data_IF_257456484068
#
_entry.id   IF_257456484068
#
_cell.length_a   1.000
_cell.length_b   1.000
_cell.length_c   1.000
_cell.angle_alpha   90.00
_cell.angle_beta   90.00
_cell.angle_gamma   90.00
#
_symmetry.space_group_name_H-M   'P 1'
#
loop_
_entity.id
_entity.type
_entity.pdbx_description
1 polymer ?
#
# COMPACT_ATOMS: atom_id res chain seq x y z
N UNK A 1 49.17 116.45 58.19
CA UNK A 1 48.68 115.65 58.32
C UNK A 1 49.08 114.39 58.29
N UNK A 2 49.04 113.59 59.19
CA UNK A 2 49.25 112.20 59.39
C UNK A 2 48.69 111.03 58.58
N UNK A 3 49.23 110.50 57.57
CA UNK A 3 49.58 109.24 57.06
C UNK A 3 48.79 107.87 57.94
N UNK A 4 47.63 108.27 58.38
CA UNK A 4 46.96 107.23 58.69
C UNK A 4 46.70 106.33 57.58
N UNK A 5 47.27 104.91 57.97
CA UNK A 5 47.23 103.69 56.58
C UNK A 5 45.69 103.30 56.98
N UNK A 6 44.83 103.03 56.00
CA UNK A 6 43.20 103.18 56.82
C UNK A 6 43.32 101.31 56.75
N UNK A 7 42.87 100.95 58.25
CA UNK A 7 42.27 99.63 58.63
C UNK A 7 41.54 98.60 57.81
N UNK A 8 41.75 97.54 58.04
CA UNK A 8 41.34 95.96 56.90
C UNK A 8 39.84 96.77 57.04
N UNK A 9 39.23 96.89 57.93
CA UNK A 9 37.99 97.16 57.51
C UNK A 9 36.98 98.32 56.72
N UNK A 10 37.82 99.01 56.84
CA UNK A 10 37.48 100.50 55.94
C UNK A 10 38.21 100.00 54.69
N UNK A 11 39.16 99.16 54.47
CA UNK A 11 39.56 98.81 53.47
C UNK A 11 38.48 97.32 52.88
N UNK A 12 37.59 96.64 53.69
CA UNK A 12 36.77 96.01 52.76
C UNK A 12 35.59 96.37 52.91
N UNK A 13 35.32 97.52 53.22
CA UNK A 13 34.03 98.72 52.90
C UNK A 13 33.94 99.44 51.53
N UNK A 14 35.34 99.24 51.36
CA UNK A 14 35.16 99.99 49.86
C UNK A 14 34.03 99.09 48.84
N UNK A 15 33.38 100.20 47.64
CA UNK A 15 32.29 99.57 47.01
C UNK A 15 33.00 98.71 46.30
N UNK A 16 33.99 99.23 45.70
CA UNK A 16 35.25 98.78 44.27
C UNK A 16 35.54 96.98 45.20
N UNK A 17 36.24 96.58 46.31
CA UNK A 17 36.11 95.59 46.99
C UNK A 17 35.09 94.87 47.52
N UNK A 18 34.20 95.62 47.65
CA UNK A 18 32.62 94.37 47.54
C UNK A 18 32.16 94.05 46.44
N UNK A 19 32.37 95.03 45.29
CA UNK A 19 31.99 94.26 43.90
C UNK A 19 32.85 93.44 43.47
N UNK A 20 34.23 93.32 43.86
CA UNK A 20 35.38 92.03 43.47
C UNK A 20 34.95 90.64 44.37
N UNK A 21 34.86 91.03 45.60
CA UNK A 21 34.45 90.12 46.54
C UNK A 21 33.11 88.66 46.13
N UNK A 22 31.89 89.86 45.92
CA UNK A 22 30.43 89.56 45.09
C UNK A 22 31.00 88.69 43.83
N UNK A 23 31.25 89.18 42.80
CA UNK A 23 31.75 88.96 41.60
C UNK A 23 32.82 87.25 41.71
N UNK A 24 33.88 87.21 42.99
CA UNK A 24 34.55 86.03 42.99
C UNK A 24 33.75 85.03 43.55
N UNK A 25 32.78 85.24 44.53
CA UNK A 25 31.54 84.56 44.79
C UNK A 25 30.69 83.78 44.23
N UNK A 26 30.07 84.81 42.67
CA UNK A 26 29.66 84.48 41.99
C UNK A 26 29.75 83.24 40.95
N UNK A 27 31.76 83.60 40.76
CA UNK A 27 32.50 82.54 39.42
C UNK A 27 32.86 81.27 40.43
N UNK A 28 33.06 81.61 42.09
CA UNK A 28 33.72 80.17 42.41
C UNK A 28 32.03 79.65 42.65
N UNK A 29 30.52 80.06 42.86
CA UNK A 29 29.19 79.11 42.69
C UNK A 29 29.07 78.78 41.18
N UNK A 30 29.54 79.70 39.80
CA UNK A 30 29.28 79.20 38.81
C UNK A 30 30.26 78.03 38.90
N UNK A 31 31.49 77.62 39.11
CA UNK A 31 32.61 76.88 39.08
C UNK A 31 31.88 75.42 39.53
N UNK A 32 31.30 75.80 40.93
CA UNK A 32 31.05 74.42 41.60
C UNK A 32 29.68 74.12 40.26
N UNK A 33 28.57 74.65 40.17
CA UNK A 33 28.06 74.52 39.34
C UNK A 33 27.81 73.68 38.20
N UNK A 34 28.81 74.18 37.13
CA UNK A 34 29.88 73.42 35.89
C UNK A 34 30.31 72.22 36.82
N UNK A 35 30.84 71.85 37.39
CA UNK A 35 31.44 70.70 38.53
C UNK A 35 29.89 69.56 38.65
N UNK A 36 29.40 70.39 39.11
CA UNK A 36 27.98 69.29 39.36
C UNK A 36 27.33 68.88 37.82
N UNK A 37 27.30 69.54 37.14
CA UNK A 37 26.75 69.21 35.53
C UNK A 37 27.01 68.10 35.16
N UNK A 38 29.03 68.46 35.18
CA UNK A 38 29.75 67.86 33.85
C UNK A 38 29.34 66.18 34.84
N UNK A 39 29.45 65.88 36.37
CA UNK A 39 29.14 64.81 36.97
C UNK A 39 27.70 64.01 36.75
N UNK A 40 27.27 64.89 36.63
CA UNK A 40 25.50 64.02 35.83
C UNK A 40 25.60 63.85 34.62
N UNK A 41 26.09 64.98 33.78
CA UNK A 41 26.41 64.62 32.26
C UNK A 41 26.76 62.84 32.20
N UNK A 42 28.46 62.98 32.78
CA UNK A 42 29.24 61.65 32.87
C UNK A 42 28.13 60.42 33.56
N UNK A 43 27.53 60.51 35.00
CA UNK A 43 26.52 59.56 34.96
C UNK A 43 25.41 58.92 34.34
N UNK A 44 24.72 59.84 33.54
CA UNK A 44 24.07 59.79 32.42
C UNK A 44 24.27 59.04 31.41
N UNK A 45 26.15 59.42 31.16
CA UNK A 45 26.50 58.56 29.90
C UNK A 45 27.12 56.80 29.98
N UNK A 46 27.39 56.90 31.32
CA UNK A 46 27.64 55.84 31.82
C UNK A 46 26.36 54.90 31.99
N UNK A 47 25.20 55.42 32.37
CA UNK A 47 23.70 55.33 32.36
C UNK A 47 23.45 54.45 31.18
N UNK A 48 23.26 55.10 30.33
CA UNK A 48 23.03 54.96 28.89
C UNK A 48 23.57 53.61 28.22
N UNK A 49 24.79 54.09 27.97
CA UNK A 49 26.19 52.76 27.32
C UNK A 49 25.83 51.67 28.40
N UNK A 50 25.20 51.33 29.64
CA UNK A 50 25.28 50.09 30.36
C UNK A 50 23.77 49.88 29.64
N UNK A 51 22.67 50.72 29.42
CA UNK A 51 21.35 50.67 28.75
C UNK A 51 21.59 49.89 27.47
N UNK A 52 22.52 50.35 26.56
CA UNK A 52 22.29 49.98 24.97
C UNK A 52 23.12 48.62 25.12
N UNK A 53 23.77 48.27 26.04
CA UNK A 53 24.68 46.85 26.44
C UNK A 53 23.24 46.06 26.50
N UNK A 54 22.88 46.58 27.98
CA UNK A 54 20.92 45.85 27.95
C UNK A 54 20.49 45.11 26.48
N UNK A 55 20.43 46.18 26.14
CA UNK A 55 19.49 46.17 24.32
C UNK A 55 20.08 45.18 23.95
N UNK A 56 21.14 45.35 23.23
CA UNK A 56 21.79 44.56 22.40
C UNK A 56 22.14 42.71 23.37
N UNK A 57 21.94 42.52 24.49
CA UNK A 57 22.33 41.57 25.11
C UNK A 57 20.95 40.62 25.10
N UNK A 58 19.36 41.41 24.85
CA UNK A 58 18.34 41.28 24.82
C UNK A 58 18.25 41.19 23.47
N UNK A 59 18.69 42.07 22.47
CA UNK A 59 18.28 41.50 21.07
C UNK A 59 19.06 39.95 20.72
N UNK A 60 20.22 39.72 21.62
CA UNK A 60 20.99 38.39 20.76
C UNK A 60 19.98 37.30 21.76
N UNK A 61 19.17 37.43 22.97
CA UNK A 61 18.56 36.04 22.96
C UNK A 61 17.06 36.20 22.59
N UNK A 62 16.55 37.46 22.33
CA UNK A 62 15.16 37.24 20.88
C UNK A 62 15.71 36.47 20.07
N UNK A 63 16.65 36.71 18.96
CA UNK A 63 17.30 35.80 18.12
C UNK A 63 17.75 34.71 17.89
N UNK A 64 18.05 34.13 19.54
CA UNK A 64 18.18 32.70 19.57
C UNK A 64 17.38 32.33 19.96
N UNK A 65 15.99 32.56 20.53
CA UNK A 65 14.74 32.37 21.06
C UNK A 65 13.67 32.09 19.70
N UNK A 66 13.89 33.01 18.47
CA UNK A 66 13.89 32.75 17.76
C UNK A 66 13.52 32.10 16.66
N UNK A 67 15.04 31.50 16.56
CA UNK A 67 15.63 30.57 15.65
C UNK A 67 15.03 29.16 16.89
N UNK A 68 15.11 28.91 17.82
CA UNK A 68 15.06 27.94 18.34
C UNK A 68 12.97 27.82 18.50
N UNK A 69 12.18 28.44 18.15
CA UNK A 69 11.48 29.12 17.90
C UNK A 69 10.38 28.44 16.58
N UNK A 70 11.17 28.91 15.32
CA UNK A 70 11.76 27.74 13.87
C UNK A 70 11.83 27.10 13.62
N UNK A 71 12.69 26.06 14.67
CA UNK A 71 13.53 24.92 14.36
C UNK A 71 12.00 23.79 15.31
N UNK A 72 11.24 24.74 16.55
CA UNK A 72 10.46 23.92 16.83
C UNK A 72 8.75 23.62 15.76
N UNK A 73 9.39 24.57 15.19
CA UNK A 73 7.43 24.76 14.30
C UNK A 73 7.60 24.17 13.02
N UNK A 74 8.97 24.16 12.37
CA UNK A 74 9.17 23.04 11.64
C UNK A 74 9.23 21.63 11.73
N UNK A 75 9.89 21.06 12.72
CA UNK A 75 9.65 20.00 13.55
C UNK A 75 8.09 19.43 13.70
N UNK A 76 7.47 20.67 13.76
CA UNK A 76 6.34 20.23 14.57
C UNK A 76 4.95 20.12 13.26
N UNK A 77 5.46 20.50 12.01
CA UNK A 77 5.32 20.47 10.77
C UNK A 77 5.08 18.86 10.29
N UNK A 78 6.50 18.82 10.28
CA UNK A 78 7.18 17.71 9.45
C UNK A 78 6.36 16.34 9.72
N UNK A 79 5.71 16.34 11.80
CA UNK A 79 5.21 15.54 12.38
C UNK A 79 4.11 15.37 12.29
N UNK A 80 2.94 16.57 12.24
CA UNK A 80 1.80 16.43 11.77
C UNK A 80 1.54 16.05 10.21
N UNK A 81 2.33 16.51 8.73
CA UNK A 81 2.21 15.55 7.47
C UNK A 81 2.53 13.81 7.91
N UNK A 82 3.44 13.65 8.59
CA UNK A 82 3.73 12.38 8.87
C UNK A 82 2.98 11.61 9.58
N UNK A 83 1.80 12.19 10.57
CA UNK A 83 0.75 11.72 11.31
C UNK A 83 -0.90 11.90 9.84
N UNK A 84 -0.51 12.86 9.53
CA UNK A 84 -1.66 12.67 8.20
C UNK A 84 -1.45 11.45 7.17
N UNK A 85 -0.03 11.09 6.75
CA UNK A 85 0.22 10.05 5.86
C UNK A 85 0.28 8.75 6.54
N UNK A 86 0.30 8.66 7.77
CA UNK A 86 -0.20 7.58 8.68
C UNK A 86 -1.40 7.02 8.52
N UNK A 87 -2.76 8.39 8.84
CA UNK A 87 -3.37 8.28 8.67
C UNK A 87 -4.48 7.61 7.71
N UNK A 88 -4.18 8.54 6.61
CA UNK A 88 -4.34 7.90 4.87
C UNK A 88 -4.09 6.53 5.15
N UNK A 89 -2.83 6.35 5.05
CA UNK A 89 -2.32 4.78 4.89
C UNK A 89 -3.24 3.75 5.48
N UNK A 90 -3.56 4.13 6.77
CA UNK A 90 -4.15 3.55 7.59
C UNK A 90 -5.84 3.15 7.60
N UNK A 91 -6.71 4.03 6.59
CA UNK A 91 -7.71 4.44 6.19
C UNK A 91 -7.60 3.48 4.78
N UNK A 92 -6.99 3.48 4.10
CA UNK A 92 -6.64 2.48 2.91
C UNK A 92 -6.37 1.30 2.78
N UNK A 93 -5.35 0.86 4.28
CA UNK A 93 -5.36 -0.40 4.48
C UNK A 93 -6.84 -1.13 5.46
N UNK A 94 -7.43 -0.20 6.00
CA UNK A 94 -8.53 -1.01 6.64
C UNK A 94 -9.53 -0.93 5.42
N UNK A 95 -9.90 -0.35 4.20
CA UNK A 95 -10.86 -0.58 2.90
C UNK A 95 -10.01 -1.77 2.10
N UNK A 96 -8.82 -2.10 2.05
CA UNK A 96 -8.31 -3.28 1.40
C UNK A 96 -8.50 -4.16 2.50
N UNK A 97 -8.39 -4.44 3.60
CA UNK A 97 -8.70 -5.30 4.05
C UNK A 97 -10.54 -5.99 4.48
N UNK A 98 -11.00 -4.92 4.62
CA UNK A 98 -12.91 -5.22 4.34
C UNK A 98 -12.91 -6.06 2.90
N UNK A 99 -12.22 -5.24 1.72
CA UNK A 99 -12.85 -5.66 0.44
C UNK A 99 -12.60 -7.43 0.62
N UNK A 100 -11.43 -7.52 0.72
CA UNK A 100 -10.11 -8.69 0.82
C UNK A 100 -11.65 -9.78 1.87
N UNK A 101 -11.93 -9.59 2.86
CA UNK A 101 -12.74 -9.85 3.78
C UNK A 101 -14.22 -10.71 2.86
N UNK A 102 -14.57 -9.41 1.92
CA UNK A 102 -15.95 -9.69 1.35
C UNK A 102 -15.83 -10.75 0.10
N UNK A 103 -14.80 -10.53 -0.54
CA UNK A 103 -14.48 -11.39 -1.45
C UNK A 103 -14.13 -12.47 -1.08
N UNK A 104 -13.20 -12.88 0.41
CA UNK A 104 -13.17 -14.61 0.55
C UNK A 104 -14.60 -15.35 1.20
N UNK A 105 -15.52 -14.08 1.81
CA UNK A 105 -16.56 -15.16 2.26
C UNK A 105 -17.67 -15.27 1.19
N UNK A 106 -17.51 -14.20 -0.06
CA UNK A 106 -18.00 -14.53 -1.26
C UNK A 106 -17.53 -15.91 -1.90
N UNK A 107 -16.09 -16.41 -1.62
CA UNK A 107 -16.04 -17.29 -1.99
C UNK A 107 -15.87 -18.77 -1.38
N UNK A 108 -15.87 -18.58 -0.50
CA UNK A 108 -16.23 -19.81 0.81
C UNK A 108 -17.76 -19.97 0.56
N UNK A 109 -18.61 -19.03 -0.10
CA UNK A 109 -20.54 -19.24 0.07
C UNK A 109 -20.45 -19.54 -1.16
N UNK A 110 -19.72 -19.58 -2.35
CA UNK A 110 -19.15 -20.42 -4.00
C UNK A 110 -19.23 -21.64 -3.22
N UNK A 111 -18.09 -22.10 -2.52
CA UNK A 111 -17.78 -23.11 -1.97
C UNK A 111 -18.61 -24.24 -1.25
N UNK A 112 -19.05 -23.46 -0.73
CA UNK A 112 -20.43 -24.24 -0.11
C UNK A 112 -21.14 -25.00 -0.58
N UNK A 113 -21.61 -23.86 -1.96
CA UNK A 113 -23.02 -24.13 -3.01
C UNK A 113 -22.02 -25.61 -3.88
N UNK A 114 -21.19 -25.43 -3.87
CA UNK A 114 -20.60 -26.68 -5.12
C UNK A 114 -20.29 -27.73 -4.49
N UNK A 115 -19.93 -27.64 -2.88
CA UNK A 115 -19.79 -29.30 -2.65
C UNK A 115 -20.81 -29.62 -2.37
N UNK A 116 -22.07 -28.64 -2.03
CA UNK A 116 -23.69 -29.51 -1.76
C UNK A 116 -23.57 -30.09 -3.52
N UNK A 117 -23.59 -29.45 -4.07
CA UNK A 117 -24.32 -29.57 -5.53
C UNK A 117 -23.23 -30.80 -5.86
N UNK A 118 -22.17 -31.13 -5.86
CA UNK A 118 -20.97 -32.21 -5.70
C UNK A 118 -21.82 -33.91 -4.83
N UNK A 119 -21.97 -33.57 -3.66
CA UNK A 119 -22.70 -34.51 -2.95
C UNK A 119 -23.72 -34.69 -3.79
N UNK A 120 -24.83 -34.26 -4.46
CA UNK A 120 -25.83 -34.61 -4.70
C UNK A 120 -25.74 -35.42 -5.98
N UNK A 121 -24.49 -34.67 -6.67
CA UNK A 121 -24.38 -35.59 -8.12
C UNK A 121 -23.86 -37.43 -7.49
N UNK A 122 -22.83 -37.14 -6.63
CA UNK A 122 -22.53 -38.77 -6.00
C UNK A 122 -23.60 -39.69 -5.57
N UNK A 123 -24.85 -38.95 -5.28
CA UNK A 123 -25.84 -40.14 -4.78
C UNK A 123 -26.43 -40.49 -5.95
N UNK A 124 -26.16 -40.43 -7.08
CA UNK A 124 -26.87 -41.21 -8.49
C UNK A 124 -26.27 -42.53 -8.83
N UNK A 125 -27.02 -43.69 -8.60
CA UNK A 125 -26.46 -44.64 -9.15
C UNK A 125 -25.68 -44.90 -10.22
N UNK A 126 -24.38 -45.34 -10.18
CA UNK A 126 -23.78 -45.78 -11.30
C UNK A 126 -24.99 -46.77 -12.08
N UNK A 127 -25.13 -47.12 -13.48
CA UNK A 127 -25.75 -47.55 -14.13
C UNK A 127 -24.71 -49.17 -14.17
N UNK A 128 -24.99 -49.77 -13.85
CA UNK A 128 -24.12 -51.15 -13.77
C UNK A 128 -24.09 -51.47 -15.30
N UNK A 129 -22.65 -51.35 -15.60
CA UNK A 129 -22.17 -52.18 -17.05
C UNK A 129 -23.15 -53.49 -17.43
N UNK A 130 -24.05 -53.11 -18.60
CA UNK A 130 -24.88 -54.04 -19.03
C UNK A 130 -24.06 -55.10 -19.29
N UNK A 131 -24.48 -56.49 -19.26
CA UNK A 131 -24.24 -57.74 -19.56
C UNK A 131 -23.70 -57.96 -21.15
N UNK A 132 -22.56 -58.32 -21.17
CA UNK A 132 -22.17 -58.51 -23.13
C UNK A 132 -23.04 -59.32 -23.82
N UNK A 133 -24.04 -59.01 -24.71
CA UNK A 133 -24.80 -59.40 -25.95
C UNK A 133 -24.26 -60.92 -26.36
N UNK A 134 -25.16 -61.92 -26.15
CA UNK A 134 -24.81 -63.19 -26.52
C UNK A 134 -25.54 -62.94 -28.06
N UNK A 135 -24.43 -63.50 -28.54
CA UNK A 135 -24.38 -63.23 -30.39
C UNK A 135 -24.02 -64.34 -30.87
N UNK A 136 -25.37 -65.20 -31.60
CA UNK A 136 -24.86 -66.36 -32.68
C UNK A 136 -24.34 -65.33 -33.85
N UNK A 137 -23.15 -66.06 -34.12
CA UNK A 137 -22.66 -65.88 -35.81
C UNK A 137 -22.74 -66.93 -36.89
N UNK A 138 -23.52 -66.80 -37.75
CA UNK A 138 -23.84 -67.90 -38.66
C UNK A 138 -22.93 -67.89 -39.93
N UNK A 139 -22.66 -68.74 -40.57
CA UNK A 139 -21.54 -68.81 -41.71
C UNK A 139 -22.29 -69.63 -42.86
N UNK A 140 -22.72 -69.38 -44.15
CA UNK A 140 -23.38 -69.77 -45.36
C UNK A 140 -22.21 -70.82 -45.53
N UNK A 141 -21.13 -70.53 -46.07
CA UNK A 141 -20.29 -71.67 -46.52
C UNK A 141 -19.10 -72.28 -45.43
N UNK A 142 -18.80 -73.63 -44.99
CA UNK A 142 -18.05 -73.86 -43.82
C UNK A 142 -16.43 -74.04 -44.61
N UNK A 143 -15.82 -73.98 -45.73
CA UNK A 143 -15.01 -74.34 -46.14
C UNK A 143 -13.92 -72.92 -46.18
N UNK A 144 -14.27 -71.31 -46.06
CA UNK A 144 -13.93 -69.96 -46.14
C UNK A 144 -13.02 -69.42 -44.96
N UNK A 145 -13.65 -69.94 -43.76
CA UNK A 145 -13.19 -70.27 -42.54
C UNK A 145 -14.08 -70.40 -41.50
N UNK A 146 -13.46 -70.33 -39.82
CA UNK A 146 -14.31 -70.94 -38.86
C UNK A 146 -14.76 -69.63 -37.69
N UNK A 147 -15.66 -70.28 -36.90
CA UNK A 147 -15.91 -69.55 -36.13
C UNK A 147 -15.42 -69.98 -34.43
N UNK A 148 -14.98 -68.87 -33.55
CA UNK A 148 -14.58 -69.17 -32.69
C UNK A 148 -15.08 -68.13 -31.48
N UNK A 149 -16.11 -68.70 -31.08
CA UNK A 149 -16.88 -67.81 -29.98
C UNK A 149 -17.21 -66.22 -30.67
N UNK A 150 -17.13 -65.83 -30.43
CA UNK A 150 -17.17 -64.35 -31.18
C UNK A 150 -16.85 -63.79 -32.27
N UNK A 151 -15.95 -64.47 -32.51
CA UNK A 151 -14.38 -64.16 -33.58
C UNK A 151 -15.15 -65.39 -34.69
N UNK A 152 -14.77 -64.44 -35.96
CA UNK A 152 -14.84 -65.18 -36.96
C UNK A 152 -13.09 -65.70 -37.42
N UNK A 153 -12.58 -66.12 -38.15
CA UNK A 153 -11.28 -66.50 -39.32
C UNK A 153 -11.47 -67.25 -40.30
N UNK A 154 -11.22 -66.26 -41.11
CA UNK A 154 -11.26 -66.47 -42.43
C UNK A 154 -10.03 -67.51 -43.13
N UNK A 155 -10.06 -68.62 -43.80
CA UNK A 155 -8.45 -69.25 -44.45
C UNK A 155 -8.05 -68.33 -45.09
N UNK A 156 -6.27 -68.89 -44.93
CA UNK A 156 -5.62 -67.88 -46.02
C UNK A 156 -5.38 -68.71 -47.27
N UNK A 157 -6.23 -69.89 -47.18
CA UNK A 157 -6.13 -70.59 -48.24
C UNK A 157 -6.66 -70.30 -49.60
N UNK A 158 -7.82 -69.46 -49.12
CA UNK A 158 -8.35 -69.01 -50.80
C UNK A 158 -8.14 -67.27 -50.52
N UNK A 159 -8.91 -66.75 -51.33
CA UNK A 159 -9.13 -65.42 -51.51
C UNK A 159 -10.84 -65.30 -51.82
N UNK A 160 -11.58 -66.35 -51.12
CA UNK A 160 -13.09 -66.08 -52.06
C UNK A 160 -13.98 -65.14 -50.17
N UNK A 161 -14.74 -64.26 -50.81
CA UNK A 161 -15.30 -63.07 -50.40
C UNK A 161 -16.52 -64.16 -48.90
N UNK A 162 -15.71 -64.10 -48.03
CA UNK A 162 -17.21 -64.16 -46.71
C UNK A 162 -18.47 -63.38 -46.24
N UNK A 163 -19.46 -63.86 -45.81
CA UNK A 163 -20.48 -63.04 -45.44
C UNK A 163 -20.37 -63.48 -44.07
N UNK A 164 -20.37 -63.29 -43.25
CA UNK A 164 -20.89 -63.58 -41.89
C UNK A 164 -22.16 -63.13 -41.29
N UNK A 165 -23.46 -63.42 -40.63
CA UNK A 165 -24.87 -62.97 -40.32
C UNK A 165 -24.33 -62.98 -38.30
N UNK A 166 -25.08 -61.78 -38.06
CA UNK A 166 -25.33 -62.05 -36.85
C UNK A 166 -26.58 -61.49 -36.30
N UNK A 167 -27.30 -62.71 -35.08
CA UNK A 167 -28.38 -62.32 -35.23
C UNK A 167 -28.72 -62.43 -33.73
N UNK A 168 -28.91 -60.64 -33.20
CA UNK A 168 -28.69 -60.57 -31.90
C UNK A 168 -29.97 -60.47 -30.93
N UNK A 169 -30.24 -60.83 -30.10
CA UNK A 169 -31.10 -61.23 -29.85
C UNK A 169 -31.76 -59.66 -28.42
N UNK A 170 -32.49 -58.87 -29.34
CA UNK A 170 -32.11 -57.84 -28.37
C UNK A 170 -33.86 -57.52 -27.78
N UNK A 171 -33.67 -57.57 -25.99
CA UNK A 171 -35.31 -58.06 -25.31
C UNK A 171 -35.53 -56.50 -25.08
N UNK A 172 -34.94 -55.04 -24.93
CA UNK A 172 -35.23 -54.10 -24.56
C UNK A 172 -34.03 -52.98 -24.81
N UNK A 173 -34.52 -51.98 -25.19
CA UNK A 173 -33.43 -50.41 -24.82
C UNK A 173 -32.57 -50.69 -26.32
N UNK A 174 -31.57 -49.71 -26.32
CA UNK A 174 -30.79 -49.43 -27.33
C UNK A 174 -29.03 -50.71 -26.71
N UNK A 175 -28.50 -51.37 -28.11
CA UNK A 175 -27.59 -51.72 -28.12
C UNK A 175 -26.79 -51.46 -28.77
N UNK A 176 -25.15 -51.40 -28.72
CA UNK A 176 -24.33 -51.17 -29.13
C UNK A 176 -23.33 -52.18 -29.90
N UNK A 177 -23.35 -52.18 -30.71
CA UNK A 177 -22.59 -53.16 -31.92
C UNK A 177 -21.46 -52.88 -32.17
N UNK A 178 -19.97 -53.37 -32.04
CA UNK A 178 -18.99 -53.57 -32.45
C UNK A 178 -18.40 -54.33 -33.02
N UNK A 179 -17.73 -53.99 -34.15
CA UNK A 179 -16.59 -55.40 -35.20
C UNK A 179 -15.19 -54.94 -35.36
N UNK A 180 -14.29 -55.65 -34.73
CA UNK A 180 -12.98 -55.54 -34.56
C UNK A 180 -12.32 -56.40 -35.58
N UNK A 181 -11.50 -55.85 -36.54
CA UNK A 181 -10.51 -56.44 -37.41
C UNK A 181 -9.74 -56.48 -37.09
N UNK A 182 -8.83 -57.56 -37.28
CA UNK A 182 -7.33 -57.92 -37.05
C UNK A 182 -6.49 -58.40 -37.99
N UNK A 183 -5.51 -58.70 -38.01
CA UNK A 183 -4.46 -59.29 -39.16
C UNK A 183 -5.15 -58.97 -40.76
N UNK A 184 -5.18 -57.86 -40.82
CA UNK A 184 -6.20 -57.48 -42.49
C UNK A 184 -5.20 -56.68 -43.40
N UNK A 185 -3.91 -56.33 -43.11
CA UNK A 185 -3.23 -55.60 -43.65
C UNK A 185 -3.19 -56.07 -45.79
N UNK A 186 -3.58 -55.41 -46.45
CA UNK A 186 -3.42 -55.74 -48.00
C UNK A 186 -4.43 -54.72 -48.49
N UNK A 187 -4.27 -54.80 -50.28
CA UNK A 187 -4.88 -54.13 -50.77
C UNK A 187 -6.22 -54.33 -50.89
N UNK A 188 -6.23 -55.67 -51.36
CA UNK A 188 -7.75 -56.05 -51.07
C UNK A 188 -9.23 -56.46 -49.96
N UNK A 189 -8.70 -55.76 -49.57
CA UNK A 189 -9.97 -55.87 -48.10
C UNK A 189 -11.05 -54.94 -48.32
N UNK A 190 -12.10 -55.54 -48.35
CA UNK A 190 -13.16 -54.72 -48.69
C UNK A 190 -14.21 -55.16 -47.31
N UNK A 191 -14.84 -54.07 -46.58
CA UNK A 191 -15.49 -54.45 -45.29
C UNK A 191 -17.14 -53.74 -45.66
N UNK A 192 -18.31 -54.44 -45.62
CA UNK A 192 -19.50 -53.68 -46.14
C UNK A 192 -19.98 -53.94 -44.80
N UNK A 193 -21.12 -53.41 -43.67
CA UNK A 193 -21.87 -54.02 -43.23
C UNK A 193 -23.35 -53.47 -43.63
N UNK A 194 -24.09 -54.42 -43.31
CA UNK A 194 -25.50 -53.89 -43.52
C UNK A 194 -26.72 -54.78 -43.03
N UNK A 195 -27.62 -53.94 -42.45
CA UNK A 195 -28.80 -54.12 -41.35
C UNK A 195 -29.64 -54.62 -42.08
N UNK A 196 -29.91 -56.16 -42.00
CA UNK A 196 -32.06 -56.38 -42.65
C UNK A 196 -32.76 -56.72 -41.71
N UNK A 197 -33.78 -56.08 -41.32
CA UNK A 197 -35.14 -56.10 -40.17
C UNK A 197 -35.42 -57.02 -41.04
N UNK A 198 -35.78 -58.71 -40.32
CA UNK A 198 -36.62 -59.65 -40.72
C UNK A 198 -38.09 -59.37 -40.02
N UNK A 199 -38.53 -58.79 -39.14
CA UNK A 199 -39.35 -58.54 -38.58
C UNK A 199 -40.32 -58.00 -39.68
N UNK A 200 -41.73 -59.03 -40.91
CA UNK A 200 -42.15 -58.48 -41.24
C UNK A 200 -43.87 -59.17 -40.54
#
# INVERSE_FOLDING_TARGET
>A
TANQRPTIEVILELSTIKMYLRNHEKVSQSGEMIRTLQLQVQQSDERNQALQLQVRQSDERIITSEEHLRYAEERLRIEQQQKREIEQRAIIAEQRSGALQVQSNSKDNIITRLQGEINQLRSIPVIQSLPPLITKLNLPYQEDGQIRGSSFIHTNDNNNKCTITVDPIIEQGITRFEAIFKDHDGEEFSKIIFFIDTNK
#
